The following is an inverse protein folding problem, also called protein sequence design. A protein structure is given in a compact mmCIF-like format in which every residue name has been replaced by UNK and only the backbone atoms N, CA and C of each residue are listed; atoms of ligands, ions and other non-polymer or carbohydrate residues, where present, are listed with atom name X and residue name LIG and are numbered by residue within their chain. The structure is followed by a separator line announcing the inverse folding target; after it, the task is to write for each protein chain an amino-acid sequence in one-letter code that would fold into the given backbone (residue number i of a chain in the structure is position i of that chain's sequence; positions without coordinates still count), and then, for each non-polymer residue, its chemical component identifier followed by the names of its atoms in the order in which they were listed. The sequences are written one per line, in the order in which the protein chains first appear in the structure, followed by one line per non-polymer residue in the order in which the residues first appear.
data_IF_588415140032
#
_entry.id   IF_588415140032
#
_cell.length_a   1.000
_cell.length_b   1.000
_cell.length_c   1.000
_cell.angle_alpha   90.00
_cell.angle_beta   90.00
_cell.angle_gamma   90.00
#
_symmetry.space_group_name_H-M   'P 1'
#
loop_
_entity.id
_entity.type
_entity.pdbx_description
1 polymer ?
#
# COMPACT_ATOMS: atom_id res chain seq x y z
N UNK A 1 21.48 13.52 -17.12
CA UNK A 1 20.42 12.78 -17.00
C UNK A 1 19.46 14.34 -17.14
N UNK A 2 17.95 14.14 -17.37
CA UNK A 2 17.29 14.82 -17.75
C UNK A 2 16.60 15.55 -16.83
N UNK A 3 16.76 16.46 -16.44
CA UNK A 3 16.69 17.40 -15.12
C UNK A 3 15.77 17.64 -14.30
N UNK A 4 14.45 17.01 -15.46
CA UNK A 4 12.85 17.40 -14.68
C UNK A 4 12.57 16.47 -13.86
N UNK A 5 13.02 15.38 -13.83
CA UNK A 5 12.24 14.79 -13.08
C UNK A 5 13.08 13.28 -12.18
N UNK A 6 14.20 14.44 -11.47
CA UNK A 6 14.69 14.05 -10.54
C UNK A 6 14.64 14.00 -9.16
N UNK A 7 14.90 12.52 -8.36
CA UNK A 7 14.20 12.32 -7.35
C UNK A 7 14.92 13.15 -6.13
N UNK A 8 16.04 13.40 -6.05
CA UNK A 8 16.36 14.67 -5.10
C UNK A 8 15.67 16.11 -5.40
N UNK A 9 15.60 16.39 -6.51
CA UNK A 9 14.80 17.81 -5.93
C UNK A 9 13.52 17.54 -6.31
N UNK A 10 12.59 16.36 -6.36
CA UNK A 10 11.33 16.22 -5.76
C UNK A 10 11.64 15.69 -3.87
N UNK A 11 12.58 15.51 -3.42
CA UNK A 11 12.40 15.19 -2.01
C UNK A 11 12.76 16.90 -1.46
N UNK A 12 14.14 17.50 -2.11
CA UNK A 12 13.92 18.78 -1.40
C UNK A 12 13.01 19.84 -1.25
N UNK A 13 12.27 19.89 -2.76
CA UNK A 13 10.63 20.53 -2.66
C UNK A 13 9.64 19.97 -1.31
N UNK A 14 9.62 18.51 -1.39
CA UNK A 14 8.67 17.56 -0.23
C UNK A 14 9.58 18.53 0.90
N UNK A 15 10.90 18.93 1.43
CA UNK A 15 11.39 19.21 2.58
C UNK A 15 11.10 20.40 2.55
N UNK A 16 10.67 21.71 1.44
CA UNK A 16 10.63 22.66 1.61
C UNK A 16 8.87 22.76 2.09
N UNK A 17 8.22 22.08 1.57
CA UNK A 17 6.73 21.92 1.62
C UNK A 17 6.76 21.79 3.52
N UNK A 18 7.44 20.99 3.68
CA UNK A 18 7.32 20.51 5.38
C UNK A 18 7.69 22.18 6.39
N UNK A 19 9.12 22.18 5.40
CA UNK A 19 9.61 23.71 6.53
C UNK A 19 8.02 24.80 6.45
N UNK A 20 7.75 24.66 5.57
CA UNK A 20 6.55 25.67 5.40
C UNK A 20 5.21 25.63 6.90
N UNK A 21 5.05 24.06 6.12
CA UNK A 21 3.80 23.49 7.42
C UNK A 21 4.44 23.37 8.58
N UNK A 22 5.78 23.50 9.26
CA UNK A 22 6.33 23.23 10.32
C UNK A 22 6.35 25.13 11.04
N UNK A 23 6.32 26.21 10.29
CA UNK A 23 5.78 27.52 10.46
C UNK A 23 5.32 27.84 12.07
N UNK A 24 5.78 28.72 13.00
CA UNK A 24 5.08 28.99 14.20
C UNK A 24 3.83 29.35 14.54
N UNK A 25 3.34 29.89 13.35
CA UNK A 25 2.32 30.81 13.01
C UNK A 25 1.11 30.44 12.06
N UNK A 26 1.27 29.02 11.49
CA UNK A 26 0.40 28.58 10.78
C UNK A 26 -0.68 27.98 11.14
N UNK A 27 -1.85 27.82 10.68
CA UNK A 27 -2.97 27.12 11.21
C UNK A 27 -2.84 25.64 10.90
N UNK A 28 -3.90 24.92 11.93
CA UNK A 28 -3.79 23.50 10.89
C UNK A 28 -4.42 23.03 10.31
N UNK A 29 -5.16 23.76 9.31
CA UNK A 29 -5.32 23.68 7.98
C UNK A 29 -4.66 23.76 7.10
N UNK A 30 -3.84 24.99 7.18
CA UNK A 30 -2.32 25.67 6.23
C UNK A 30 -1.22 24.05 5.98
N UNK A 31 -1.50 24.04 7.44
CA UNK A 31 0.15 22.70 8.16
C UNK A 31 -0.65 21.69 7.39
N UNK A 32 -1.96 21.19 7.34
CA UNK A 32 -2.32 20.07 6.47
C UNK A 32 -2.18 20.00 5.04
N UNK A 33 -2.68 21.26 4.37
CA UNK A 33 -2.63 21.57 3.40
C UNK A 33 -1.14 21.11 2.81
N UNK A 34 0.01 22.04 3.31
CA UNK A 34 1.44 21.99 2.65
C UNK A 34 1.90 20.80 3.19
N UNK A 35 1.72 20.04 4.14
CA UNK A 35 2.07 18.24 4.00
C UNK A 35 1.36 17.93 3.04
N UNK A 36 -0.02 17.83 2.28
CA UNK A 36 -0.21 16.70 1.27
C UNK A 36 0.51 17.07 0.18
N UNK A 37 0.64 18.94 0.33
CA UNK A 37 1.49 18.46 -1.36
C UNK A 37 2.95 18.05 -0.78
N UNK A 38 3.47 18.40 -0.16
CA UNK A 38 4.92 17.73 0.39
C UNK A 38 4.80 15.88 0.13
N UNK A 39 3.92 15.42 0.49
CA UNK A 39 3.45 14.14 0.83
C UNK A 39 3.25 13.98 -1.26
N UNK A 40 2.71 14.59 -1.58
CA UNK A 40 2.72 14.30 -3.09
C UNK A 40 3.97 14.28 -3.84
N UNK A 41 5.18 15.16 -3.36
CA UNK A 41 6.47 15.18 -4.00
C UNK A 41 7.40 14.32 -3.62
N UNK A 42 6.94 13.79 -2.38
CA UNK A 42 7.41 12.44 -1.70
C UNK A 42 7.36 11.52 -2.45
N UNK A 43 6.48 10.94 -2.71
CA UNK A 43 5.97 9.74 -3.68
C UNK A 43 6.35 9.80 -4.75
N UNK A 44 6.39 10.75 -5.61
CA UNK A 44 7.06 11.28 -6.98
C UNK A 44 8.71 10.84 -6.55
N UNK A 45 9.15 11.29 -5.43
CA UNK A 45 10.37 11.30 -5.28
C UNK A 45 11.34 9.69 -5.25
N UNK A 46 10.11 8.80 -4.58
CA UNK A 46 10.51 7.61 -4.00
C UNK A 46 9.96 6.99 -5.48
N UNK A 47 9.52 7.04 -6.37
CA UNK A 47 9.29 6.25 -7.79
C UNK A 47 10.35 6.95 -8.68
N UNK A 48 10.54 7.85 -8.82
CA UNK A 48 11.74 8.49 -9.24
C UNK A 48 13.40 8.18 -8.88
N UNK A 49 13.47 7.71 -7.45
CA UNK A 49 14.61 7.19 -7.01
C UNK A 49 14.59 5.61 -7.78
N UNK A 50 13.81 4.77 -8.03
CA UNK A 50 13.39 3.52 -8.09
C UNK A 50 13.81 3.17 -10.02
N UNK A 51 12.94 4.02 -10.52
CA UNK A 51 13.06 5.00 -12.08
C UNK A 51 11.76 5.79 -12.16
N UNK A 52 12.95 6.95 -13.06
CA UNK A 52 11.83 8.19 -13.23
C UNK A 52 10.46 7.85 -14.26
N UNK A 53 10.94 6.58 -15.45
CA UNK A 53 9.83 6.05 -15.92
C UNK A 53 8.56 5.63 -15.25
N UNK A 54 9.00 5.23 -14.25
CA UNK A 54 7.51 5.08 -12.89
C UNK A 54 6.90 5.97 -12.80
N UNK A 55 7.32 7.45 -12.90
CA UNK A 55 6.55 8.42 -12.89
C UNK A 55 6.51 9.22 -14.13
N UNK A 56 6.17 8.23 -15.21
CA UNK A 56 5.55 8.91 -16.39
C UNK A 56 4.64 8.50 -17.08
N UNK A 57 4.09 9.23 -17.49
CA UNK A 57 2.29 9.36 -18.08
C UNK A 57 2.31 8.69 -19.13
N UNK A 58 1.95 6.88 -19.31
CA UNK A 58 2.25 6.16 -20.53
C UNK A 58 1.19 6.12 -21.76
N UNK A 59 0.64 7.81 -21.88
CA UNK A 59 -0.37 7.66 -22.59
C UNK A 59 0.69 8.58 -23.81
N UNK A 60 0.13 8.97 -25.23
CA UNK A 60 0.38 9.68 -26.06
C UNK A 60 1.57 9.18 -26.95
N UNK A 61 1.27 8.19 -26.95
CA UNK A 61 2.19 6.86 -27.13
C UNK A 61 3.39 6.57 -26.64
N UNK A 62 3.50 6.77 -25.53
CA UNK A 62 4.66 6.54 -24.75
C UNK A 62 5.49 7.99 -24.81
N UNK A 63 5.71 9.10 -25.10
CA UNK A 63 6.31 9.54 -25.54
C UNK A 63 6.96 10.78 -24.07
N UNK A 64 6.29 10.83 -22.81
CA UNK A 64 6.66 10.45 -21.53
C UNK A 64 7.69 9.80 -20.87
N UNK A 65 7.35 8.20 -21.47
CA UNK A 65 8.34 6.78 -20.86
C UNK A 65 9.28 7.42 -21.74
N UNK A 66 9.38 8.04 -23.20
CA UNK A 66 10.79 7.97 -23.85
C UNK A 66 11.69 8.74 -23.49
N UNK A 67 11.23 10.29 -22.85
CA UNK A 67 11.71 11.40 -22.00
C UNK A 67 12.10 11.20 -20.96
N UNK A 68 11.71 10.07 -19.91
CA UNK A 68 12.36 9.67 -18.63
C UNK A 68 13.46 8.61 -19.26
N UNK A 69 13.00 8.09 -20.53
CA UNK A 69 15.02 7.28 -21.06
C UNK A 69 15.88 7.76 -21.72
N UNK A 70 15.63 9.53 -21.40
CA UNK A 70 16.51 10.33 -22.42
C UNK A 70 16.15 10.87 -23.79
N UNK A 71 15.52 10.50 -24.76
CA UNK A 71 14.82 10.56 -25.68
C UNK A 71 14.38 12.22 -25.66
N UNK A 72 14.39 13.12 -26.68
CA UNK A 72 13.89 14.29 -26.70
C UNK A 72 12.24 14.33 -27.49
N UNK A 73 11.53 14.55 -26.92
CA UNK A 73 10.07 14.30 -27.75
C UNK A 73 10.14 16.02 -28.48
N UNK A 74 8.89 15.63 -29.14
CA UNK A 74 8.31 17.27 -29.47
C UNK A 74 7.42 18.02 -28.38
N UNK A 75 6.56 17.03 -27.75
CA UNK A 75 5.52 17.62 -26.56
C UNK A 75 6.65 17.67 -25.60
N UNK A 76 5.76 18.32 -24.45
CA UNK A 76 6.33 18.66 -23.56
C UNK A 76 5.81 17.45 -22.60
N UNK A 77 6.77 16.70 -21.67
CA UNK A 77 6.33 15.12 -20.83
C UNK A 77 5.41 15.26 -20.05
N UNK A 78 4.80 14.41 -19.65
CA UNK A 78 3.67 14.39 -18.47
C UNK A 78 4.16 13.77 -17.83
N UNK A 79 3.90 13.75 -16.30
CA UNK A 79 4.00 12.61 -15.29
C UNK A 79 2.59 12.21 -14.77
N UNK A 80 2.51 11.04 -14.57
CA UNK A 80 1.18 10.53 -13.73
C UNK A 80 0.40 11.67 -13.14
N UNK A 81 -0.93 11.31 -12.67
CA UNK A 81 -1.80 11.82 -11.90
C UNK A 81 -1.42 11.01 -10.65
N UNK A 82 -1.85 11.32 -9.16
CA UNK A 82 -1.20 10.70 -8.30
C UNK A 82 -1.52 9.56 -7.46
N UNK A 83 -3.43 9.27 -7.88
CA UNK A 83 -3.80 8.15 -7.82
C UNK A 83 -2.94 6.91 -8.19
N UNK A 84 -2.30 7.31 -9.98
CA UNK A 84 -1.62 6.38 -10.40
C UNK A 84 -0.24 5.54 -9.94
N UNK A 85 0.43 6.81 -9.43
CA UNK A 85 1.58 6.89 -8.55
C UNK A 85 1.54 6.51 -7.19
N UNK A 86 0.60 6.21 -6.28
CA UNK A 86 0.04 5.46 -5.07
C UNK A 86 -0.02 4.32 -5.70
N UNK A 87 -0.91 3.91 -6.12
CA UNK A 87 -0.43 2.15 -6.81
C UNK A 87 0.49 1.90 -7.34
N UNK A 88 0.92 2.64 -8.48
CA UNK A 88 2.35 2.15 -8.66
C UNK A 88 3.37 1.80 -7.67
N UNK A 89 3.65 2.83 -6.30
CA UNK A 89 4.32 2.63 -5.16
C UNK A 89 3.91 1.11 -4.27
N UNK A 90 2.54 1.08 -4.31
CA UNK A 90 2.63 -0.51 -3.65
C UNK A 90 2.58 -1.34 -4.67
N UNK A 91 2.36 -1.54 -5.64
CA UNK A 91 3.46 -2.81 -6.35
C UNK A 91 5.00 -2.92 -6.35
N UNK A 92 5.51 -1.80 -6.43
CA UNK A 92 7.64 -1.51 -6.30
C UNK A 92 7.83 -1.66 -4.87
N UNK A 93 7.01 -1.05 -4.09
CA UNK A 93 7.37 -0.60 -2.38
C UNK A 93 6.86 -1.59 -2.00
N UNK A 94 7.84 -2.81 -1.45
CA UNK A 94 7.11 -3.56 -0.32
C UNK A 94 6.58 -3.30 0.95
N UNK A 95 6.74 -2.29 1.54
CA UNK A 95 6.89 -1.44 2.64
C UNK A 95 5.91 -0.71 2.26
N UNK A 96 5.14 -0.04 1.32
CA UNK A 96 4.51 0.90 1.45
C UNK A 96 3.12 -0.04 0.83
N UNK A 97 2.00 0.05 1.92
CA UNK A 97 1.42 -1.27 1.99
C UNK A 97 -0.09 -0.46 1.41
N UNK A 98 -1.05 -1.16 1.43
CA UNK A 98 -2.61 -0.65 0.76
C UNK A 98 -3.09 0.39 2.25
N UNK A 99 -2.63 0.10 3.43
CA UNK A 99 -3.00 1.48 4.38
C UNK A 99 -2.51 2.42 3.88
N UNK A 100 -0.94 2.56 3.51
CA UNK A 100 -0.12 3.64 2.98
C UNK A 100 -0.90 4.30 2.00
N UNK A 101 -1.39 3.53 0.91
CA UNK A 101 -1.89 3.40 -0.54
C UNK A 101 -3.19 4.69 0.43
N UNK A 102 -4.51 4.36 1.03
CA UNK A 102 -5.49 4.52 1.14
C UNK A 102 -5.42 6.14 2.20
N UNK A 103 -4.32 5.90 2.75
CA UNK A 103 -3.87 6.86 3.61
C UNK A 103 -3.77 8.35 3.15
N UNK A 104 -3.05 8.13 1.81
CA UNK A 104 -2.14 9.27 0.03
C UNK A 104 -3.36 9.41 -0.10
N UNK A 105 -4.40 8.74 -0.53
CA UNK A 105 -5.22 8.58 -1.39
C UNK A 105 -6.08 9.82 -1.08
N UNK A 106 -6.76 9.69 0.49
CA UNK A 106 -7.44 9.89 1.25
C UNK A 106 -7.07 11.21 1.33
N UNK A 107 -5.96 11.40 2.13
CA UNK A 107 -4.73 12.90 1.69
C UNK A 107 -5.22 13.88 0.54
N UNK A 108 -4.83 13.22 -0.37
CA UNK A 108 -5.32 14.01 -1.71
C UNK A 108 -6.28 14.06 -2.24
N UNK A 109 -6.99 13.64 -2.17
CA UNK A 109 -8.87 13.95 -1.82
C UNK A 109 -9.02 15.12 -1.36
N UNK A 110 -8.52 15.23 -0.18
CA UNK A 110 -8.95 16.50 0.59
C UNK A 110 -8.34 17.68 0.10
N UNK A 111 -6.98 17.41 -0.67
CA UNK A 111 -6.21 18.64 -1.32
C UNK A 111 -6.79 18.90 -2.60
N UNK A 112 -7.39 17.85 -3.59
CA UNK A 112 -8.41 17.92 -4.73
C UNK A 112 -9.95 18.83 -4.27
N UNK A 113 -10.32 18.74 -2.70
CA UNK A 113 -11.78 19.37 -2.44
C UNK A 113 -11.14 20.62 -2.22
N UNK A 114 -9.85 20.90 -1.50
CA UNK A 114 -9.31 22.22 -1.32
C UNK A 114 -9.10 22.93 -2.67
N UNK A 115 -8.77 22.89 -3.47
CA UNK A 115 -8.36 23.36 -5.00
C UNK A 115 -8.97 23.54 -5.77
N UNK A 116 -10.07 22.63 -5.83
CA UNK A 116 -11.00 22.90 -6.95
C UNK A 116 -12.05 22.27 -6.74
N UNK A 117 -12.86 22.85 -5.53
CA UNK A 117 -13.72 22.46 -4.84
C UNK A 117 -14.45 23.78 -4.19
N UNK A 118 -15.70 24.10 -3.61
CA UNK A 118 -15.94 25.44 -2.97
C UNK A 118 -15.70 25.03 -1.69
N UNK A 119 -15.16 23.66 -1.33
CA UNK A 119 -14.99 23.17 0.29
C UNK A 119 -13.58 23.57 0.56
N UNK A 120 -13.66 23.67 2.60
CA UNK A 120 -12.59 24.14 2.99
C UNK A 120 -12.29 22.58 3.65
N UNK A 121 -11.93 21.74 2.65
CA UNK A 121 -11.72 20.20 3.24
C UNK A 121 -10.97 19.90 4.46
N UNK A 122 -10.04 21.22 4.81
CA UNK A 122 -8.74 20.50 5.64
C UNK A 122 -9.31 22.20 7.03
N UNK A 123 -10.22 22.51 6.68
CA UNK A 123 -10.33 23.68 8.25
C UNK A 123 -10.87 22.76 9.15
N UNK A 124 -11.87 21.55 9.39
CA UNK A 124 -12.24 20.87 10.43
C UNK A 124 -11.57 19.60 10.72
N UNK A 125 -10.42 19.51 9.94
CA UNK A 125 -9.35 18.28 9.79
C UNK A 125 -8.64 18.06 11.03
N UNK A 126 -8.64 17.71 12.43
CA UNK A 126 -8.17 17.76 13.32
C UNK A 126 -6.65 17.02 13.33
N UNK A 127 -5.87 17.29 13.93
CA UNK A 127 -4.07 17.13 13.44
C UNK A 127 -4.17 15.51 14.08
N UNK A 128 -4.81 14.74 15.08
CA UNK A 128 -4.69 13.77 15.93
C UNK A 128 -5.10 12.32 14.57
N UNK A 129 -6.05 12.89 13.69
CA UNK A 129 -6.16 12.18 12.94
C UNK A 129 -5.39 11.72 11.65
N UNK A 130 -4.73 12.56 11.39
CA UNK A 130 -3.75 12.55 10.16
C UNK A 130 -2.10 12.61 10.08
N UNK A 131 -1.88 12.89 11.43
CA UNK A 131 -0.36 13.42 11.60
C UNK A 131 0.28 12.52 11.69
N UNK A 132 -0.31 11.11 12.94
CA UNK A 132 0.63 9.96 12.78
C UNK A 132 0.73 9.16 11.38
N UNK A 133 -0.52 8.69 10.74
CA UNK A 133 -0.74 8.14 9.62
C UNK A 133 0.41 8.68 8.77
N UNK A 134 0.39 10.29 8.45
CA UNK A 134 1.51 10.88 7.44
C UNK A 134 3.04 10.66 7.92
N UNK A 135 3.49 10.25 9.51
CA UNK A 135 4.58 10.12 9.65
C UNK A 135 5.29 8.89 9.18
N UNK A 136 4.43 8.13 9.30
CA UNK A 136 4.19 6.53 9.42
C UNK A 136 4.30 6.21 7.49
N UNK A 137 3.91 6.86 6.62
CA UNK A 137 4.59 6.95 5.09
C UNK A 137 5.22 7.60 5.11
N UNK A 138 5.45 8.93 5.69
CA UNK A 138 7.07 9.31 5.44
C UNK A 138 8.19 8.97 5.67
N UNK A 139 8.11 7.66 6.78
CA UNK A 139 9.35 7.02 7.21
C UNK A 139 9.72 5.92 5.72
N UNK A 140 8.69 5.20 5.30
CA UNK A 140 8.39 4.34 4.05
C UNK A 140 9.23 4.76 2.87
N UNK A 141 8.51 6.38 2.71
CA UNK A 141 9.19 6.97 1.23
C UNK A 141 10.51 7.56 1.34
N UNK A 142 10.77 7.59 2.43
CA UNK A 142 12.18 8.20 2.77
C UNK A 142 13.46 7.42 2.68
N UNK A 143 12.95 6.19 3.20
CA UNK A 143 13.72 4.92 2.84
C UNK A 143 13.91 4.58 1.24
N UNK A 144 13.20 4.77 0.91
CA UNK A 144 12.90 4.68 -1.34
C UNK A 144 13.17 5.50 -1.28
N UNK A 145 14.58 6.66 -1.05
CA UNK A 145 14.75 7.59 -1.48
C UNK A 145 16.36 7.41 -1.24
N UNK A 146 16.80 6.47 -0.40
CA UNK A 146 17.83 6.36 0.82
C UNK A 146 17.77 7.66 1.35
N UNK A 147 17.19 8.55 1.99
CA UNK A 147 16.86 9.78 3.06
C UNK A 147 15.87 8.52 4.45
N UNK A 148 16.32 9.24 5.38
CA UNK A 148 15.81 9.11 7.26
C UNK A 148 15.09 10.26 7.48
N UNK A 149 14.29 10.38 8.55
CA UNK A 149 12.63 10.94 8.48
C UNK A 149 13.52 12.63 9.19
N UNK A 150 14.94 12.50 9.48
CA UNK A 150 15.63 13.68 10.12
C UNK A 150 15.86 14.82 8.97
N UNK A 151 16.24 13.93 7.48
CA UNK A 151 16.65 14.39 6.37
C UNK A 151 15.53 15.45 5.87
N UNK A 152 14.32 15.22 6.23
CA UNK A 152 12.95 15.68 5.62
C UNK A 152 12.44 16.34 6.50
N UNK A 153 12.47 16.23 8.13
CA UNK A 153 11.46 16.82 9.20
C UNK A 153 12.67 17.73 9.43
N UNK A 154 13.65 17.45 9.67
CA UNK A 154 14.68 18.23 10.64
C UNK A 154 14.59 17.31 11.67
N UNK A 155 15.86 17.40 12.98
CA UNK A 155 16.05 16.26 14.17
C UNK A 155 15.17 16.59 15.01
N UNK A 156 14.25 17.88 15.26
CA UNK A 156 13.79 18.28 16.33
C UNK A 156 12.48 17.29 16.11
N UNK A 157 11.97 17.73 14.83
CA UNK A 157 10.47 17.19 14.66
C UNK A 157 10.69 15.50 14.43
N UNK A 158 11.84 15.28 13.97
CA UNK A 158 11.95 13.62 13.40
C UNK A 158 11.48 13.19 14.96
N UNK A 159 12.66 13.06 16.21
CA UNK A 159 12.45 12.56 17.15
C UNK A 159 11.08 12.48 17.77
N UNK A 160 10.18 13.74 17.71
CA UNK A 160 8.58 13.66 17.88
C UNK A 160 7.82 12.52 16.64
N UNK A 161 8.45 12.60 15.55
CA UNK A 161 7.62 11.52 14.67
C UNK A 161 8.10 10.36 14.94
N UNK A 162 9.56 9.99 15.20
CA UNK A 162 9.60 8.85 15.30
C UNK A 162 8.67 7.96 17.12
N UNK A 163 8.45 8.88 18.00
CA UNK A 163 7.82 8.95 19.13
C UNK A 163 6.48 8.58 18.88
N UNK A 164 5.71 9.16 18.04
CA UNK A 164 4.46 8.70 17.46
C UNK A 164 4.16 7.75 17.11
N UNK A 165 4.85 7.40 15.76
CA UNK A 165 5.04 5.97 14.43
C UNK A 165 4.94 4.87 15.97
N UNK A 166 6.38 5.23 17.10
CA UNK A 166 6.35 4.12 18.05
C UNK A 166 5.12 3.61 18.97
N UNK A 167 4.75 4.83 19.40
CA UNK A 167 3.30 4.87 19.87
C UNK A 167 2.30 4.53 19.09
N UNK A 168 2.07 4.37 18.09
CA UNK A 168 0.90 3.85 17.24
C UNK A 168 0.97 2.55 17.00
N UNK A 169 2.64 2.52 16.53
CA UNK A 169 2.84 0.48 16.68
C UNK A 169 2.20 0.06 17.72
N UNK A 170 2.87 0.84 19.12
CA UNK A 170 2.39 -0.32 20.37
C UNK A 170 0.85 -0.13 20.46
N UNK A 171 -0.04 1.31 20.10
CA UNK A 171 -1.35 1.10 20.42
C UNK A 171 -1.90 -0.20 19.17
N UNK A 172 -1.78 -0.19 17.84
CA UNK A 172 -2.42 -1.12 17.19
C UNK A 172 -2.05 -2.67 17.59
N UNK A 173 -0.72 -2.90 18.39
CA UNK A 173 -0.87 -4.36 18.76
C UNK A 173 -1.56 -4.41 20.11
N UNK A 174 -2.07 -3.40 21.14
CA UNK A 174 -2.57 -3.51 21.89
C UNK A 174 -3.97 -3.78 21.68
N UNK A 175 -4.46 -3.02 20.87
CA UNK A 175 -5.94 -3.09 20.15
C UNK A 175 -6.28 -4.45 19.71
N UNK A 176 -5.20 -4.96 18.54
CA UNK A 176 -5.37 -6.22 18.33
C UNK A 176 -4.97 -7.43 19.18
N UNK A 177 -4.48 -7.02 20.07
CA UNK A 177 -4.12 -8.13 20.98
C UNK A 177 -5.51 -8.45 22.16
N UNK A 178 -6.14 -7.16 22.07
CA UNK A 178 -7.28 -7.16 23.20
C UNK A 178 -8.31 -7.68 22.38
N UNK A 179 -8.59 -7.33 20.96
CA UNK A 179 -9.90 -8.26 19.55
C UNK A 179 -9.42 -9.38 20.21
N UNK A 180 -8.13 -10.06 19.58
CA UNK A 180 -8.12 -11.56 19.77
C UNK A 180 -8.67 -12.50 21.26
N UNK A 181 -8.91 -11.57 22.60
CA UNK A 181 -9.00 -11.51 23.82
C UNK A 181 -10.17 -11.54 23.53
N UNK A 182 -11.24 -11.09 23.16
CA UNK A 182 -12.28 -10.26 23.30
C UNK A 182 -13.17 -11.96 22.34
N UNK A 183 -12.70 -11.92 21.21
CA UNK A 183 -13.61 -13.00 20.56
C UNK A 183 -13.43 -14.23 20.54
N UNK A 184 -12.11 -14.60 21.56
CA UNK A 184 -11.61 -15.86 22.29
C UNK A 184 -12.50 -16.00 23.32
N UNK A 185 -12.80 -15.27 24.31
CA UNK A 185 -13.66 -15.41 25.52
C UNK A 185 -15.23 -15.23 25.01
N UNK A 186 -15.53 -14.91 23.78
CA UNK A 186 -16.97 -14.71 23.46
C UNK A 186 -17.07 -16.30 23.00
N UNK A 187 -16.16 -16.70 22.26
CA UNK A 187 -15.93 -18.15 21.42
C UNK A 187 -16.29 -19.11 22.46
N UNK A 188 -14.96 -19.43 23.00
CA UNK A 188 -15.40 -19.96 24.58
C UNK A 188 -16.17 -20.34 25.55
N UNK A 189 -17.40 -19.28 24.91
CA UNK A 189 -18.19 -19.02 26.37
C UNK A 189 -19.83 -19.62 25.71
N UNK A 190 -19.62 -20.01 24.55
CA UNK A 190 -20.40 -20.83 23.89
C UNK A 190 -20.53 -22.55 24.14
N UNK A 191 -21.47 -22.88 24.22
CA UNK A 191 -21.87 -24.31 24.45
C UNK A 191 -20.93 -25.55 23.42
N UNK A 192 -20.26 -26.40 23.95
CA UNK A 192 -19.69 -27.29 23.04
C UNK A 192 -20.45 -27.64 21.76
N UNK A 193 -21.79 -27.97 21.83
CA UNK A 193 -22.23 -27.90 20.13
C UNK A 193 -22.62 -27.33 19.37
N UNK A 194 -22.64 -25.85 19.51
CA UNK A 194 -22.12 -24.59 19.02
C UNK A 194 -21.08 -24.59 18.93
N UNK A 195 -19.81 -24.54 19.25
CA UNK A 195 -18.66 -24.63 19.32
C UNK A 195 -18.44 -25.60 17.49
N UNK A 196 -18.60 -26.89 17.81
CA UNK A 196 -18.71 -27.96 16.80
C UNK A 196 -19.60 -27.38 15.47
N UNK A 197 -20.57 -26.61 16.19
CA UNK A 197 -21.44 -26.17 14.66
C UNK A 197 -20.49 -25.14 13.78
N UNK A 198 -19.69 -24.10 14.41
CA UNK A 198 -19.02 -22.84 14.32
C UNK A 198 -17.87 -23.34 13.94
N UNK A 199 -16.72 -24.69 14.08
CA UNK A 199 -15.62 -24.88 13.60
C UNK A 199 -15.61 -25.51 12.34
N UNK A 200 -16.68 -25.54 11.93
CA UNK A 200 -16.94 -25.91 9.92
C UNK A 200 -17.21 -24.92 9.42
N UNK A 201 -17.69 -24.05 9.72
CA UNK A 201 -17.84 -22.46 8.96
C UNK A 201 -16.81 -22.19 8.84
N UNK A 202 -16.33 -22.18 7.39
CA UNK A 202 -15.55 -21.46 6.69
C UNK A 202 -16.11 -20.15 6.19
N UNK A 203 -15.77 -18.90 6.03
CA UNK A 203 -16.02 -17.77 5.56
C UNK A 203 -16.36 -18.05 4.05
N UNK A 204 -17.54 -17.95 3.57
CA UNK A 204 -18.08 -18.28 2.18
C UNK A 204 -17.24 -16.39 1.70
N UNK A 205 -16.09 -17.19 1.38
CA UNK A 205 -15.15 -16.28 0.00
C UNK A 205 -14.97 -16.70 -1.30
N UNK A 206 -15.94 -15.98 -2.17
CA UNK A 206 -15.78 -16.43 -3.62
C UNK A 206 -14.37 -15.72 -4.12
N UNK A 207 -13.61 -16.36 -3.79
CA UNK A 207 -12.39 -15.52 -4.61
C UNK A 207 -11.21 -17.15 -4.44
N UNK A 208 -11.37 -18.27 -4.33
CA UNK A 208 -10.61 -19.21 -4.44
C UNK A 208 -10.47 -19.71 -5.96
N UNK A 209 -10.76 -18.86 -6.99
CA UNK A 209 -10.61 -19.03 -8.66
C UNK A 209 -9.18 -18.28 -8.92
N UNK A 210 -8.58 -17.44 -7.81
CA UNK A 210 -7.46 -17.13 -8.19
C UNK A 210 -5.98 -17.47 -7.27
N UNK A 211 -6.97 -18.41 -6.37
CA UNK A 211 -5.81 -18.75 -4.94
C UNK A 211 -5.31 -17.60 -3.79
N UNK A 212 -5.84 -16.11 -4.08
CA UNK A 212 -5.69 -15.15 -3.31
C UNK A 212 -6.19 -15.40 -2.14
N UNK A 213 -6.58 -16.60 -1.33
CA UNK A 213 -6.99 -16.98 -0.11
C UNK A 213 -6.05 -18.19 0.22
N UNK A 214 -5.24 -18.12 1.19
CA UNK A 214 -4.35 -18.69 2.39
C UNK A 214 -4.91 -19.23 3.53
N UNK A 215 -5.18 -20.25 4.02
CA UNK A 215 -5.77 -20.98 5.07
C UNK A 215 -5.11 -21.27 6.24
N UNK A 216 -4.83 -20.21 7.30
CA UNK A 216 -4.20 -20.00 8.84
C UNK A 216 -5.23 -20.75 10.13
N UNK A 217 -4.39 -21.08 11.04
CA UNK A 217 -5.26 -21.15 11.95
C UNK A 217 -5.32 -19.95 13.16
N UNK A 218 -6.74 -19.28 13.33
CA UNK A 218 -7.34 -18.72 13.93
C UNK A 218 -6.23 -18.31 15.50
N UNK A 219 -6.03 -17.31 15.44
CA UNK A 219 -5.47 -16.77 17.33
C UNK A 219 -6.72 -16.98 18.34
N UNK A 220 -7.55 -16.80 18.08
CA UNK A 220 -8.05 -16.50 19.11
C UNK A 220 -9.17 -17.69 20.03
N UNK A 221 -9.79 -18.79 18.13
CA UNK A 221 -10.40 -20.13 18.42
C UNK A 221 -9.86 -21.11 18.38
N UNK A 222 -8.56 -20.88 17.27
CA UNK A 222 -7.70 -21.90 17.09
C UNK A 222 -8.47 -23.01 15.54
N UNK A 223 -9.31 -22.66 15.19
CA UNK A 223 -10.44 -22.95 13.79
C UNK A 223 -9.20 -22.75 12.91
N UNK A 224 -9.75 -23.22 11.60
CA UNK A 224 -9.54 -22.47 9.99
C UNK A 224 -10.29 -21.17 10.11
N UNK A 225 -8.81 -20.23 9.17
CA UNK A 225 -9.72 -18.90 8.85
C UNK A 225 -8.76 -18.21 8.14
N UNK A 226 -9.42 -17.52 6.92
CA UNK A 226 -8.76 -17.79 5.87
C UNK A 226 -7.97 -15.96 6.06
N UNK A 227 -6.83 -16.28 5.36
CA UNK A 227 -5.98 -14.82 5.14
C UNK A 227 -6.39 -14.98 3.41
N UNK A 228 -6.72 -13.16 3.39
CA UNK A 228 -6.97 -12.68 2.08
C UNK A 228 -5.84 -11.65 1.68
N UNK A 229 -5.38 -12.25 0.57
CA UNK A 229 -4.51 -11.32 -0.10
C UNK A 229 -4.36 -10.66 -1.29
N UNK A 230 -3.78 -9.62 -2.06
CA UNK A 230 -3.80 -9.22 -3.53
C UNK A 230 -2.14 -9.56 -3.98
N UNK A 231 -2.55 -9.87 -5.40
CA UNK A 231 -1.58 -10.17 -6.24
C UNK A 231 -0.58 -9.16 -6.62
N UNK A 232 0.63 -9.73 -6.05
CA UNK A 232 2.28 -8.96 -5.91
C UNK A 232 2.84 -8.88 -7.14
N UNK A 233 3.48 -10.37 -7.49
CA UNK A 233 4.18 -10.88 -8.44
C UNK A 233 3.88 -12.16 -8.28
N UNK A 234 4.44 -12.69 -10.09
CA UNK A 234 4.00 -13.95 -10.75
C UNK A 234 5.90 -14.54 -10.94
N UNK A 235 6.17 -15.82 -10.91
CA UNK A 235 7.30 -15.98 -11.41
C UNK A 235 7.11 -16.05 -12.99
N UNK A 236 8.29 -16.34 -13.11
CA UNK A 236 8.77 -16.95 -15.20
C UNK A 236 7.84 -18.23 -14.45
N UNK A 237 7.36 -19.15 -15.77
CA UNK A 237 6.88 -19.91 -15.57
C UNK A 237 7.91 -21.45 -15.62
N UNK A 238 7.63 -22.13 -14.87
CA UNK A 238 9.16 -23.38 -14.71
C UNK A 238 8.26 -24.86 -14.88
N UNK A 239 9.04 -25.86 -15.16
CA UNK A 239 8.74 -26.56 -15.44
C UNK A 239 9.03 -27.50 -14.66
N UNK A 240 8.07 -28.81 -13.97
CA UNK A 240 8.12 -29.28 -12.67
C UNK A 240 7.19 -30.90 -13.02
N UNK A 241 7.33 -31.84 -13.04
CA UNK A 241 7.19 -33.36 -13.14
C UNK A 241 5.95 -33.29 -14.73
N UNK A 242 6.86 -32.52 -15.31
CA UNK A 242 6.51 -32.61 -16.88
C UNK A 242 5.19 -31.77 -17.14
N UNK A 243 4.98 -30.85 -15.62
CA UNK A 243 3.67 -29.53 -16.05
C UNK A 243 4.52 -28.64 -15.75
N UNK A 244 3.88 -27.18 -16.07
CA UNK A 244 4.11 -26.11 -15.97
C UNK A 244 3.66 -25.27 -14.93
N UNK A 245 4.36 -24.67 -13.98
CA UNK A 245 4.18 -24.18 -12.82
C UNK A 245 4.48 -22.82 -13.12
N UNK A 246 3.43 -21.46 -11.98
CA UNK A 246 3.67 -20.52 -11.94
C UNK A 246 3.79 -20.60 -10.44
N UNK A 247 4.17 -19.26 -9.64
CA UNK A 247 4.67 -18.85 -8.67
C UNK A 247 4.01 -17.48 -8.35
N UNK A 248 2.81 -17.83 -7.68
CA UNK A 248 2.18 -16.18 -6.94
C UNK A 248 2.63 -15.76 -5.77
N UNK A 249 2.93 -15.04 -5.94
CA UNK A 249 2.75 -14.17 -4.75
C UNK A 249 1.97 -13.24 -4.40
N UNK A 250 1.34 -13.34 -2.80
CA UNK A 250 0.19 -12.14 -2.91
C UNK A 250 0.53 -11.31 -1.47
N UNK A 251 0.57 -10.41 -1.54
CA UNK A 251 0.41 -9.37 -0.40
C UNK A 251 -1.04 -9.74 0.60
N UNK A 252 -0.74 -10.23 1.81
CA UNK A 252 -1.90 -10.15 2.92
C UNK A 252 -2.54 -8.62 2.97
N UNK A 253 -3.86 -8.26 2.82
CA UNK A 253 -4.81 -7.46 3.03
C UNK A 253 -5.38 -7.80 3.67
N UNK A 254 -5.93 -8.74 4.57
CA UNK A 254 -7.52 -8.66 5.49
C UNK A 254 -6.90 -10.13 5.99
N UNK A 255 -7.94 -10.64 6.75
CA UNK A 255 -8.42 -11.68 7.66
C UNK A 255 -9.48 -12.10 8.42
N UNK A 256 -10.12 -13.25 8.20
CA UNK A 256 -11.22 -13.53 8.21
C UNK A 256 -11.53 -15.01 8.66
N UNK A 257 -12.28 -15.14 10.09
CA UNK A 257 -12.25 -16.38 11.00
C UNK A 257 -13.91 -16.39 10.86
N UNK A 258 -14.29 -17.53 9.75
CA UNK A 258 -16.00 -17.86 10.33
C UNK A 258 -15.88 -18.33 11.28
N UNK A 259 -15.89 -18.98 12.45
CA UNK A 259 -15.78 -19.69 13.44
C UNK A 259 -16.36 -18.80 15.03
N UNK A 260 -15.31 -17.72 15.04
CA UNK A 260 -15.10 -16.70 16.02
C UNK A 260 -15.61 -15.32 15.49
N UNK A 261 -15.53 -15.29 14.02
CA UNK A 261 -16.28 -13.87 13.38
C UNK A 261 -14.98 -12.68 13.49
N UNK A 262 -13.72 -13.13 14.45
CA UNK A 262 -12.35 -12.35 14.33
C UNK A 262 -12.18 -11.81 12.87
N UNK A 263 -12.02 -10.62 12.73
CA UNK A 263 -11.83 -9.75 11.27
C UNK A 263 -10.77 -9.14 11.45
N UNK A 264 -9.76 -8.80 10.71
CA UNK A 264 -8.71 -7.82 10.41
C UNK A 264 -8.47 -7.09 8.91
N UNK A 265 -8.58 -6.16 8.79
CA UNK A 265 -9.01 -5.29 7.91
C UNK A 265 -7.79 -4.47 7.05
N UNK A 266 -6.68 -4.37 8.09
CA UNK A 266 -5.56 -3.28 7.81
C UNK A 266 -4.25 -4.51 8.19
N UNK A 267 -3.37 -3.75 7.02
CA UNK A 267 -2.13 -4.81 6.69
C UNK A 267 -1.42 -4.23 8.06
N UNK A 268 -1.56 -3.59 9.13
CA UNK A 268 -0.97 -3.09 10.14
C UNK A 268 -1.58 -3.98 11.19
N UNK A 269 -2.97 -4.50 11.01
CA UNK A 269 -3.41 -5.35 12.31
C UNK A 269 -2.97 -6.94 11.77
N UNK A 270 -2.72 -7.20 10.54
CA UNK A 270 -2.13 -8.59 10.23
C UNK A 270 -0.86 -8.79 10.74
N UNK A 271 -0.34 -8.32 10.59
CA UNK A 271 1.52 -7.70 11.09
C UNK A 271 1.17 -7.78 12.53
N UNK A 272 0.85 -7.18 13.39
CA UNK A 272 0.66 -6.73 14.69
C UNK A 272 -0.38 -8.46 15.31
N UNK A 273 -1.24 -8.86 14.77
CA UNK A 273 -0.90 -10.52 14.55
C UNK A 273 -0.39 -11.63 14.53
N UNK A 274 1.32 -11.12 14.05
CA UNK A 274 1.85 -12.08 14.00
C UNK A 274 1.69 -13.11 12.38
N UNK A 275 0.86 -12.42 11.44
CA UNK A 275 0.74 -12.91 10.20
C UNK A 275 2.08 -12.50 9.19
N UNK A 276 2.08 -13.64 8.41
CA UNK A 276 2.68 -13.15 6.97
C UNK A 276 2.38 -12.30 6.10
N UNK A 277 3.44 -10.79 5.93
CA UNK A 277 2.90 -9.72 5.40
C UNK A 277 2.68 -10.11 3.87
N UNK A 278 3.37 -11.25 3.58
CA UNK A 278 3.18 -11.64 2.09
C UNK A 278 3.05 -13.65 2.12
N UNK A 279 2.47 -14.02 1.31
CA UNK A 279 1.93 -15.41 0.94
C UNK A 279 2.17 -16.44 -0.34
N UNK A 280 2.95 -17.14 -0.77
CA UNK A 280 2.68 -17.67 -2.16
C UNK A 280 2.26 -19.34 -2.45
N UNK A 281 1.39 -19.37 -3.34
CA UNK A 281 1.22 -20.51 -4.25
C UNK A 281 1.65 -20.79 -5.02
N UNK A 282 1.65 -22.23 -5.73
CA UNK A 282 2.04 -22.26 -7.03
C UNK A 282 1.43 -23.11 -7.86
N UNK A 283 0.79 -22.67 -8.91
CA UNK A 283 -0.36 -22.96 -10.28
C UNK A 283 0.33 -23.45 -10.73
N UNK A 284 -0.84 -25.13 -11.45
CA UNK A 284 -0.28 -25.49 -12.55
C UNK A 284 -0.51 -24.86 -13.31
N UNK A 285 -0.29 -24.08 -14.43
CA UNK A 285 -0.70 -24.16 -15.81
C UNK A 285 -0.60 -24.77 -16.88
N UNK A 286 -1.77 -24.66 -17.76
CA UNK A 286 -1.50 -25.44 -19.44
C UNK A 286 -1.28 -24.93 -20.32
N UNK A 287 -0.25 -25.71 -20.96
CA UNK A 287 0.88 -25.14 -22.07
C UNK A 287 -0.42 -24.48 -23.04
N UNK A 288 -1.43 -24.29 -23.35
CA UNK A 288 -2.76 -24.66 -24.08
C UNK A 288 -2.98 -22.57 -23.64
N UNK A 289 -3.06 -22.43 -22.65
CA UNK A 289 -3.25 -20.89 -22.00
C UNK A 289 -2.02 -20.19 -22.12
N UNK A 290 -0.80 -20.64 -22.09
CA UNK A 290 -0.02 -19.59 -22.27
C UNK A 290 0.26 -19.66 -23.91
N UNK A 291 0.05 -20.55 -25.08
CA UNK A 291 0.68 -20.19 -26.76
C UNK A 291 -0.79 -19.42 -27.31
N UNK A 292 -2.11 -19.66 -26.31
CA UNK A 292 -2.68 -18.53 -27.19
C UNK A 292 -3.04 -17.30 -27.22
N UNK A 293 -1.76 -16.87 -26.21
CA UNK A 293 -1.13 -15.32 -26.23
C UNK A 293 -0.46 -14.81 -27.71
N UNK A 294 0.08 -15.63 -28.13
CA UNK A 294 1.18 -15.44 -29.41
C UNK A 294 1.01 -15.87 -30.35
N UNK A 295 -0.82 -16.86 -30.29
CA UNK A 295 -1.72 -16.93 -31.61
C UNK A 295 -2.45 -16.13 -32.10
N UNK A 296 -3.10 -15.14 -31.41
CA UNK A 296 -3.83 -13.63 -31.74
C UNK A 296 -3.17 -12.83 -31.92
N UNK A 297 -1.65 -12.66 -32.08
CA UNK A 297 -0.93 -11.34 -32.59
C UNK A 297 -0.44 -11.98 -33.79
N UNK A 298 -0.48 -13.48 -33.82
CA UNK A 298 -0.16 -13.27 -35.52
C UNK A 298 -1.15 -12.79 -36.58
N UNK A 299 -2.53 -13.35 -36.01
CA UNK A 299 -3.19 -13.47 -37.02
C UNK A 299 -3.99 -11.59 -36.85
N UNK A 300 -3.92 -11.07 -36.01
CA UNK A 300 -4.09 -9.31 -36.34
C UNK A 300 -3.06 -8.47 -36.62
N UNK A 301 -2.06 -9.11 -37.39
CA UNK A 301 -0.81 -8.61 -38.39
C UNK A 301 -0.90 -8.96 -39.46
N UNK A 302 -1.97 -10.12 -40.26
CA UNK A 302 -2.42 -10.25 -41.43
C UNK A 302 -3.10 -9.79 -41.90
#
# INVERSE_FOLDING_TARGET
MNTKWNPDQYFEKASLYLQRSARPDIESSERAFWSALALEQLCRASLCAISPTLNADPQDEGASILFALGYKGKKAPKTLPMHAVTARLELVLEKFTKDSRQFCEGFMFKRNEEVHDSTLAFEDLAEASWLTPFYVVCEVLCEAVSKDLADLLGKETSDTAAKLITAHKEDVFGKVKEHIKNHRAVYYAKDPGEQKKLSSKLPLIHSDEYGNTKRVKCPACENTALLVGTLSAESEPFLRDSRMYVKRTYQSTSYICGACGLKFTSVSELMAANFDPTFSEEFEIDLHDILQMDYEEDYMNM
#
